data_IF_929053481986
#
_entry.id   IF_929053481986
#
_cell.length_a   1.000
_cell.length_b   1.000
_cell.length_c   1.000
_cell.angle_alpha   90.00
_cell.angle_beta   90.00
_cell.angle_gamma   90.00
#
_symmetry.space_group_name_H-M   'P 1'
#
loop_
_entity.id
_entity.type
_entity.pdbx_description
1 polymer ?
#
# COMPACT_ATOMS: atom_id res chain seq x y z
N UNK A 1 -24.37 -6.67 -34.03
CA UNK A 1 -25.61 -7.62 -34.94
C UNK A 1 -24.53 -7.95 -36.17
N UNK A 2 -23.99 -9.18 -36.47
CA UNK A 2 -23.79 -10.54 -37.12
C UNK A 2 -23.15 -11.22 -36.58
N UNK A 3 -23.72 -12.44 -36.81
CA UNK A 3 -23.56 -13.81 -36.38
C UNK A 3 -23.41 -14.26 -37.47
N UNK A 4 -22.38 -15.20 -37.99
CA UNK A 4 -22.24 -16.10 -38.96
C UNK A 4 -22.33 -17.22 -38.30
N UNK A 5 -22.97 -17.98 -38.77
CA UNK A 5 -23.04 -19.44 -38.37
C UNK A 5 -22.42 -20.63 -39.78
N UNK A 6 -20.80 -21.33 -39.56
CA UNK A 6 -20.64 -21.81 -40.13
C UNK A 6 -21.55 -23.45 -40.71
N UNK A 7 -22.42 -23.42 -41.38
CA UNK A 7 -22.33 -24.61 -41.41
C UNK A 7 -21.82 -26.05 -42.73
N UNK A 8 -21.56 -26.91 -42.45
CA UNK A 8 -20.40 -27.52 -43.22
C UNK A 8 -21.38 -28.96 -43.23
N UNK A 9 -21.78 -28.82 -44.77
CA UNK A 9 -22.99 -30.06 -45.29
C UNK A 9 -21.73 -30.95 -45.35
N UNK A 10 -22.56 -32.57 -44.45
CA UNK A 10 -21.60 -33.02 -44.64
C UNK A 10 -22.23 -34.76 -46.08
N UNK A 11 -21.55 -34.72 -47.02
CA UNK A 11 -21.99 -35.53 -48.10
C UNK A 11 -21.21 -36.96 -47.86
N UNK A 12 -22.44 -38.12 -47.43
CA UNK A 12 -22.40 -39.45 -47.18
C UNK A 12 -21.20 -39.77 -48.55
N UNK A 13 -19.99 -40.08 -48.24
CA UNK A 13 -19.28 -40.95 -48.46
C UNK A 13 -18.55 -42.42 -47.42
N UNK A 14 -19.45 -43.63 -47.17
CA UNK A 14 -18.93 -44.49 -46.20
C UNK A 14 -17.46 -45.13 -46.97
N UNK A 15 -16.56 -44.96 -46.08
CA UNK A 15 -15.15 -45.63 -46.55
C UNK A 15 -13.86 -44.84 -45.57
N UNK A 16 -14.08 -44.00 -44.38
CA UNK A 16 -13.17 -42.99 -43.48
C UNK A 16 -13.84 -43.03 -41.74
N UNK A 17 -14.54 -44.65 -41.32
CA UNK A 17 -15.09 -44.75 -40.04
C UNK A 17 -14.30 -45.23 -39.21
N UNK A 18 -13.39 -46.19 -39.33
CA UNK A 18 -12.19 -46.90 -38.39
C UNK A 18 -11.04 -46.74 -37.79
N UNK A 19 -10.54 -44.76 -38.87
CA UNK A 19 -9.40 -44.21 -38.13
C UNK A 19 -9.82 -43.55 -37.19
N UNK A 20 -11.60 -42.56 -37.35
CA UNK A 20 -11.40 -41.24 -36.16
C UNK A 20 -11.83 -42.04 -34.94
N UNK A 21 -12.66 -43.41 -34.59
CA UNK A 21 -13.15 -43.97 -33.43
C UNK A 21 -11.18 -43.73 -32.53
N UNK A 22 -10.19 -44.15 -32.76
CA UNK A 22 -9.41 -44.00 -31.56
C UNK A 22 -8.74 -42.78 -31.75
N UNK A 23 -8.97 -41.63 -32.73
CA UNK A 23 -8.38 -40.45 -32.38
C UNK A 23 -9.57 -39.54 -31.70
N UNK A 24 -10.72 -39.96 -31.77
CA UNK A 24 -11.76 -39.44 -30.51
C UNK A 24 -11.18 -40.40 -29.30
N UNK A 25 -10.77 -41.48 -29.14
CA UNK A 25 -10.60 -41.93 -27.95
C UNK A 25 -9.61 -41.52 -27.43
N UNK A 26 -8.51 -40.89 -28.14
CA UNK A 26 -7.18 -40.79 -27.99
C UNK A 26 -7.29 -38.83 -27.57
N UNK A 27 -8.32 -38.29 -27.94
CA UNK A 27 -8.66 -37.16 -28.25
C UNK A 27 -9.43 -36.77 -26.72
N UNK A 28 -10.95 -37.67 -26.24
CA UNK A 28 -11.24 -37.93 -25.27
C UNK A 28 -10.23 -38.48 -24.14
N UNK A 29 -9.44 -39.38 -23.84
CA UNK A 29 -8.77 -39.43 -22.99
C UNK A 29 -6.96 -38.35 -22.74
N UNK A 30 -6.90 -38.05 -23.99
CA UNK A 30 -5.83 -36.48 -23.31
C UNK A 30 -7.09 -35.07 -22.58
N UNK A 31 -8.06 -35.48 -23.38
CA UNK A 31 -9.34 -34.16 -22.65
C UNK A 31 -9.01 -34.65 -21.02
N UNK A 32 -9.66 -36.24 -20.15
CA UNK A 32 -9.93 -36.92 -19.81
C UNK A 32 -8.77 -37.05 -18.90
N UNK A 33 -7.27 -37.07 -19.02
CA UNK A 33 -6.29 -37.04 -18.57
C UNK A 33 -5.77 -35.55 -18.46
N UNK A 34 -5.53 -34.45 -18.79
CA UNK A 34 -5.58 -32.89 -18.57
C UNK A 34 -6.72 -32.36 -17.85
N UNK A 35 -7.76 -33.16 -17.58
CA UNK A 35 -8.72 -33.09 -16.68
C UNK A 35 -8.75 -33.38 -15.35
N UNK A 36 -8.29 -35.01 -15.29
CA UNK A 36 -8.08 -35.21 -13.92
C UNK A 36 -6.71 -34.54 -12.65
N UNK A 37 -5.30 -34.08 -13.34
CA UNK A 37 -4.68 -33.47 -13.08
C UNK A 37 -4.93 -32.14 -12.39
N UNK A 38 -5.98 -30.76 -13.35
CA UNK A 38 -6.61 -29.95 -12.88
C UNK A 38 -7.44 -30.47 -11.74
N UNK A 39 -8.74 -31.27 -12.02
CA UNK A 39 -9.52 -31.64 -11.01
C UNK A 39 -8.92 -32.32 -9.50
N UNK A 40 -8.18 -32.65 -9.35
CA UNK A 40 -7.42 -33.05 -7.77
C UNK A 40 -7.42 -31.62 -7.04
N UNK A 41 -6.55 -30.76 -8.12
CA UNK A 41 -5.65 -29.51 -7.48
C UNK A 41 -7.12 -28.29 -6.96
N UNK A 42 -8.28 -28.31 -8.13
CA UNK A 42 -9.45 -27.93 -8.49
C UNK A 42 -10.45 -28.01 -7.08
N UNK A 43 -10.23 -29.61 -6.21
CA UNK A 43 -10.99 -30.37 -5.37
C UNK A 43 -10.26 -29.58 -4.35
N UNK A 44 -8.63 -29.46 -3.97
CA UNK A 44 -8.00 -29.08 -2.89
C UNK A 44 -8.32 -27.74 -2.51
N UNK A 45 -8.31 -26.46 -3.77
CA UNK A 45 -8.90 -25.42 -3.94
C UNK A 45 -10.16 -24.96 -3.27
N UNK A 46 -10.79 -25.59 -3.64
CA UNK A 46 -12.21 -25.67 -3.28
C UNK A 46 -12.19 -25.52 -2.12
N UNK A 47 -11.59 -26.84 -1.61
CA UNK A 47 -11.87 -27.08 -0.31
C UNK A 47 -11.10 -26.28 0.65
N UNK A 48 -10.24 -25.67 0.33
CA UNK A 48 -9.11 -24.48 0.93
C UNK A 48 -10.45 -23.03 1.04
N UNK A 49 -11.03 -23.04 -0.05
CA UNK A 49 -12.10 -21.65 -0.54
C UNK A 49 -13.47 -21.97 0.77
N UNK A 50 -13.52 -23.25 0.82
CA UNK A 50 -14.98 -23.20 1.68
C UNK A 50 -13.89 -22.93 3.30
N UNK A 51 -13.22 -23.36 3.42
CA UNK A 51 -12.29 -23.40 4.94
C UNK A 51 -12.17 -21.65 5.49
N UNK A 52 -11.79 -21.27 4.40
CA UNK A 52 -11.33 -19.71 4.59
C UNK A 52 -13.00 -19.23 4.75
N UNK A 53 -13.74 -19.51 3.87
CA UNK A 53 -15.01 -18.94 4.17
C UNK A 53 -16.20 -19.28 5.46
N UNK A 54 -15.87 -20.67 5.91
CA UNK A 54 -16.48 -21.02 7.26
C UNK A 54 -15.49 -20.52 8.43
N UNK A 55 -14.31 -20.06 7.82
CA UNK A 55 -13.48 -19.07 9.19
C UNK A 55 -13.87 -17.43 9.16
N UNK A 56 -14.63 -17.63 7.95
CA UNK A 56 -15.12 -15.84 8.26
C UNK A 56 -14.30 -15.25 7.52
N UNK A 57 -12.82 -15.55 7.08
CA UNK A 57 -11.88 -14.83 6.27
C UNK A 57 -11.90 -14.22 4.67
N UNK A 58 -12.88 -14.87 4.10
CA UNK A 58 -13.02 -14.39 2.64
C UNK A 58 -13.05 -13.28 2.56
N UNK A 59 -12.61 -12.54 1.46
CA UNK A 59 -12.56 -11.43 1.14
C UNK A 59 -13.46 -11.06 -0.04
N UNK A 60 -14.41 -10.15 0.42
CA UNK A 60 -15.18 -10.08 -1.41
C UNK A 60 -15.15 -8.48 -1.38
N UNK A 61 -15.04 -7.70 -3.13
CA UNK A 61 -14.50 -6.99 -3.39
C UNK A 61 -15.72 -5.80 -3.70
N UNK A 62 -15.97 -5.00 -2.94
CA UNK A 62 -16.84 -3.86 -2.94
C UNK A 62 -16.85 -2.54 -4.12
N UNK A 63 -17.70 -3.49 -4.95
CA UNK A 63 -17.56 -2.09 -6.07
C UNK A 63 -18.07 -0.61 -6.38
N UNK A 64 -16.85 0.79 -6.14
CA UNK A 64 -16.99 1.75 -6.27
C UNK A 64 -17.60 1.97 -7.66
N UNK A 65 -18.65 2.99 -7.95
CA UNK A 65 -19.27 3.17 -8.95
C UNK A 65 -18.73 5.19 -9.40
N UNK A 66 -17.99 5.60 -8.95
CA UNK A 66 -17.48 7.40 -8.86
C UNK A 66 -16.29 7.40 -8.70
N UNK A 67 -15.69 8.32 -9.08
CA UNK A 67 -14.68 8.65 -8.30
C UNK A 67 -13.84 8.83 -7.08
N UNK A 68 -12.94 8.66 -6.33
CA UNK A 68 -12.31 8.37 -5.92
C UNK A 68 -12.64 9.36 -4.16
N UNK A 69 -13.54 10.31 -3.58
CA UNK A 69 -13.41 11.04 -2.86
C UNK A 69 -13.80 10.73 -1.61
N UNK A 70 -14.11 11.81 -0.76
CA UNK A 70 -14.95 11.51 0.50
C UNK A 70 -16.08 11.02 0.32
N UNK A 71 -16.88 11.52 -0.25
CA UNK A 71 -18.72 10.83 -0.84
C UNK A 71 -18.37 9.98 -2.31
N UNK A 72 -18.45 8.46 -2.18
CA UNK A 72 -18.12 7.30 -3.08
C UNK A 72 -19.66 6.76 -3.53
N UNK A 73 -20.05 6.80 -4.53
CA UNK A 73 -21.55 5.60 -5.13
C UNK A 73 -21.08 4.23 -5.07
N UNK A 74 -21.57 3.54 -4.19
CA UNK A 74 -21.65 1.34 -4.33
C UNK A 74 -22.91 1.81 -4.68
N UNK A 75 -23.11 0.27 -4.89
CA UNK A 75 -24.42 -0.22 -4.87
C UNK A 75 -25.81 -0.36 -4.44
N UNK A 76 -25.54 0.71 -3.03
CA UNK A 76 -26.58 0.89 -2.16
C UNK A 76 -26.82 2.04 -2.35
N UNK A 77 -25.69 3.41 -2.85
CA UNK A 77 -26.27 4.68 -3.05
C UNK A 77 -24.56 5.33 -2.60
N UNK A 78 -25.34 6.40 -2.01
CA UNK A 78 -23.79 7.09 -1.85
C UNK A 78 -23.32 7.16 -0.26
N UNK A 79 -22.41 7.10 -0.04
CA UNK A 79 -21.50 6.95 1.47
C UNK A 79 -20.43 7.75 1.71
N UNK A 80 -20.27 7.68 3.02
CA UNK A 80 -19.02 8.86 2.82
C UNK A 80 -18.15 7.55 3.11
N UNK A 81 -16.52 7.96 2.49
CA UNK A 81 -15.59 7.01 2.52
C UNK A 81 -14.79 7.44 3.71
N UNK A 82 -14.69 6.57 4.79
CA UNK A 82 -13.49 6.32 5.58
C UNK A 82 -12.74 5.06 5.81
N UNK A 83 -12.70 4.83 4.25
CA UNK A 83 -11.36 3.32 4.04
C UNK A 83 -9.99 4.30 3.02
N UNK A 84 -10.51 4.98 2.28
CA UNK A 84 -9.28 5.22 1.19
C UNK A 84 -7.97 5.67 2.20
N UNK A 85 -6.97 5.07 1.72
CA UNK A 85 -5.33 6.15 1.79
C UNK A 85 -5.34 7.39 1.32
N UNK A 86 -6.38 8.46 0.71
CA UNK A 86 -6.49 9.43 0.08
C UNK A 86 -6.57 10.70 1.24
N UNK A 87 -5.25 10.84 1.98
CA UNK A 87 -5.04 11.27 2.84
C UNK A 87 -5.32 13.12 2.59
N UNK A 88 -4.59 13.20 1.60
CA UNK A 88 -4.66 14.64 1.39
C UNK A 88 -6.10 14.80 0.07
N UNK A 89 -7.28 14.27 -0.30
CA UNK A 89 -7.89 14.33 -0.81
C UNK A 89 -7.77 14.19 -2.80
N UNK A 90 -6.56 14.08 -3.12
CA UNK A 90 -6.56 14.55 -4.31
C UNK A 90 -6.42 13.20 -5.06
N UNK A 91 -7.32 12.07 -5.23
CA UNK A 91 -7.28 10.95 -5.96
C UNK A 91 -8.08 11.48 -6.80
N UNK A 92 -8.82 12.72 -6.86
CA UNK A 92 -9.98 13.07 -7.98
C UNK A 92 -9.62 14.61 -8.41
N UNK A 93 -8.51 15.45 -7.64
CA UNK A 93 -8.14 16.69 -7.56
C UNK A 93 -7.95 16.95 -9.42
N UNK A 94 -9.00 18.00 -9.81
CA UNK A 94 -8.84 18.84 -10.66
C UNK A 94 -7.33 19.05 -11.69
N UNK A 95 -6.26 19.87 -10.74
CA UNK A 95 -5.61 19.98 -11.34
C UNK A 95 -4.45 18.74 -11.49
N UNK A 96 -4.61 17.75 -11.15
CA UNK A 96 -3.77 16.01 -11.26
C UNK A 96 -4.47 15.87 -12.83
N UNK A 97 -5.76 15.62 -12.55
CA UNK A 97 -6.13 15.48 -14.01
C UNK A 97 -6.13 16.16 -14.68
N UNK A 98 -5.61 17.47 -14.88
CA UNK A 98 -5.63 17.99 -16.19
C UNK A 98 -4.15 17.99 -16.35
N UNK A 99 -3.24 17.47 -15.27
CA UNK A 99 -2.09 17.34 -16.00
C UNK A 99 -1.60 16.40 -16.34
N UNK A 100 -2.61 15.31 -15.76
CA UNK A 100 -2.14 13.75 -16.56
C UNK A 100 -2.70 14.06 -18.14
N UNK A 101 -3.94 14.58 -18.34
CA UNK A 101 -4.50 14.66 -19.52
C UNK A 101 -3.31 15.53 -20.65
N UNK A 102 -3.15 16.66 -20.19
CA UNK A 102 -1.65 17.32 -21.04
C UNK A 102 -0.78 16.58 -20.88
N UNK A 103 -0.28 15.34 -20.31
CA UNK A 103 0.70 14.20 -20.38
C UNK A 103 0.22 13.36 -21.63
N UNK A 104 -0.91 12.90 -21.79
CA UNK A 104 -1.37 11.94 -22.75
C UNK A 104 -0.95 12.47 -24.18
N UNK A 105 -1.77 13.62 -24.17
CA UNK A 105 -1.67 14.93 -25.34
C UNK A 105 -0.47 14.56 -25.71
N UNK A 106 0.44 15.17 -24.81
CA UNK A 106 1.74 15.67 -25.58
C UNK A 106 2.78 14.05 -25.33
N UNK A 107 2.80 13.35 -24.65
CA UNK A 107 3.49 12.60 -24.85
C UNK A 107 3.27 11.10 -25.01
N UNK A 108 2.15 10.35 -25.05
CA UNK A 108 0.96 9.78 -25.36
C UNK A 108 0.76 9.02 -23.87
N UNK A 109 0.37 7.65 -24.17
CA UNK A 109 -0.12 6.73 -23.08
C UNK A 109 0.51 6.05 -22.28
N UNK A 110 1.58 5.74 -22.86
CA UNK A 110 2.41 4.20 -22.19
C UNK A 110 3.63 4.35 -22.70
N UNK A 111 4.92 4.00 -22.07
CA UNK A 111 6.29 3.59 -22.49
C UNK A 111 6.91 2.51 -23.25
N UNK A 112 5.89 1.08 -23.35
CA UNK A 112 6.34 0.24 -23.31
C UNK A 112 7.46 -0.47 -23.41
N UNK A 113 8.35 -0.02 -22.40
CA UNK A 113 9.58 -0.27 -22.43
C UNK A 113 9.96 -0.17 -20.70
N UNK A 114 10.77 -0.36 -20.44
CA UNK A 114 11.63 -0.60 -18.75
C UNK A 114 12.41 0.72 -19.19
N UNK A 115 12.64 1.25 -17.97
CA UNK A 115 13.75 2.46 -18.15
C UNK A 115 15.33 2.48 -18.61
N UNK A 116 15.83 1.47 -18.33
CA UNK A 116 17.28 1.82 -19.07
C UNK A 116 17.50 1.41 -20.42
N UNK A 117 16.63 0.59 -21.48
CA UNK A 117 15.95 0.46 -22.98
C UNK A 117 15.46 1.58 -23.30
N UNK A 118 14.69 1.70 -23.39
CA UNK A 118 14.03 3.06 -24.16
C UNK A 118 12.77 3.76 -23.14
N UNK A 119 11.98 3.86 -22.41
CA UNK A 119 11.32 3.84 -21.03
C UNK A 119 11.71 4.54 -20.07
N UNK A 120 12.00 6.19 -20.56
CA UNK A 120 12.88 7.24 -19.19
C UNK A 120 12.70 7.65 -20.31
N UNK A 121 11.72 9.13 -20.29
CA UNK A 121 11.88 10.24 -20.17
C UNK A 121 12.12 11.30 -19.44
N UNK A 122 12.22 12.83 -20.20
CA UNK A 122 12.57 13.88 -19.33
C UNK A 122 11.84 14.13 -18.06
N UNK A 123 10.59 13.59 -18.00
CA UNK A 123 9.67 14.05 -17.09
C UNK A 123 9.82 13.19 -15.80
N UNK A 124 10.30 11.61 -15.90
CA UNK A 124 10.68 10.54 -15.22
C UNK A 124 11.43 11.66 -14.38
N UNK A 125 12.73 12.21 -15.00
CA UNK A 125 13.92 12.78 -13.99
C UNK A 125 13.52 14.34 -13.31
N UNK A 126 12.06 14.73 -14.01
CA UNK A 126 11.82 16.19 -13.22
C UNK A 126 11.00 15.36 -12.05
N UNK A 127 10.40 14.34 -12.07
CA UNK A 127 9.69 13.65 -10.93
C UNK A 127 10.73 13.26 -9.99
N UNK A 128 11.72 12.81 -10.15
CA UNK A 128 12.42 12.07 -9.50
C UNK A 128 13.38 12.71 -9.01
N UNK A 129 13.80 14.57 -9.33
CA UNK A 129 14.18 15.63 -8.61
C UNK A 129 13.23 16.00 -8.07
N UNK A 130 11.95 16.31 -8.23
CA UNK A 130 10.89 16.84 -7.11
C UNK A 130 11.02 15.71 -6.19
N UNK A 131 10.72 14.69 -6.17
CA UNK A 131 10.19 14.40 -4.83
C UNK A 131 12.09 13.98 -4.25
N UNK A 132 13.44 13.85 -4.53
CA UNK A 132 14.52 14.02 -4.11
C UNK A 132 14.31 15.41 -3.44
N UNK A 133 14.43 16.88 -3.97
CA UNK A 133 14.04 17.80 -3.33
C UNK A 133 12.85 18.36 -2.08
N UNK A 134 11.65 17.64 -2.00
CA UNK A 134 10.76 17.16 -1.38
C UNK A 134 10.96 16.73 0.09
N UNK A 135 12.40 15.46 -0.15
CA UNK A 135 12.60 15.28 1.04
C UNK A 135 14.06 15.24 1.84
N UNK A 136 14.42 16.16 0.80
CA UNK A 136 15.79 16.73 1.00
C UNK A 136 17.40 15.72 0.78
N UNK A 137 16.82 14.58 0.19
CA UNK A 137 17.55 13.78 -0.57
C UNK A 137 18.69 14.26 -1.87
N UNK A 138 19.36 13.31 -1.54
CA UNK A 138 20.56 13.64 -3.16
C UNK A 138 19.97 12.69 -4.47
N UNK A 139 19.40 11.77 -4.56
CA UNK A 139 18.41 11.22 -5.76
C UNK A 139 17.26 10.59 -5.79
N UNK A 140 16.67 9.73 -6.35
CA UNK A 140 15.65 9.12 -6.67
C UNK A 140 15.61 8.40 -7.68
N UNK A 141 14.97 7.00 -7.37
CA UNK A 141 14.61 6.10 -8.76
C UNK A 141 12.73 5.64 -8.63
N UNK A 142 12.60 5.81 -9.39
CA UNK A 142 11.07 5.25 -9.75
C UNK A 142 10.75 4.13 -9.90
N UNK A 143 9.57 3.27 -8.97
CA UNK A 143 9.18 2.19 -9.65
C UNK A 143 7.60 1.95 -9.63
N UNK A 144 6.98 0.87 -10.45
CA UNK A 144 5.31 0.88 -10.75
C UNK A 144 4.74 1.27 -9.20
N UNK A 145 5.24 0.70 -7.85
CA UNK A 145 4.62 0.64 -6.67
C UNK A 145 6.04 0.85 -5.82
N UNK A 146 5.00 1.03 -4.56
CA UNK A 146 6.08 1.20 -3.45
C UNK A 146 6.97 -0.60 -2.98
N UNK A 147 6.04 -1.21 -2.98
CA UNK A 147 5.57 -2.72 -2.89
C UNK A 147 6.75 -3.09 -3.57
N UNK A 148 7.18 -2.57 -4.89
CA UNK A 148 8.18 -2.82 -6.28
C UNK A 148 10.07 -2.77 -5.33
N UNK A 149 9.66 -1.37 -4.90
CA UNK A 149 10.58 -0.31 -4.28
C UNK A 149 11.67 -0.74 -2.90
N UNK A 150 10.33 -1.12 -2.38
CA UNK A 150 10.82 -1.91 -0.68
C UNK A 150 11.36 -3.33 -1.03
N UNK A 151 10.95 -4.57 -2.43
CA UNK A 151 10.92 -5.62 -2.51
C UNK A 151 12.43 -5.38 -3.31
N UNK A 152 12.90 -4.55 -4.33
CA UNK A 152 14.16 -4.27 -4.95
C UNK A 152 15.29 -3.75 -4.07
N UNK A 153 15.28 -2.74 -2.68
CA UNK A 153 16.28 -2.36 -2.12
C UNK A 153 17.56 -3.21 -1.72
N UNK A 154 17.07 -4.39 -1.13
CA UNK A 154 17.71 -5.01 -0.12
C UNK A 154 18.57 -5.88 -1.14
N UNK A 155 18.32 -7.03 -1.80
CA UNK A 155 19.26 -7.49 -2.67
C UNK A 155 20.39 -7.06 -3.26
N UNK A 156 20.25 -5.67 -3.86
CA UNK A 156 21.23 -4.90 -4.65
C UNK A 156 22.05 -4.21 -3.68
N UNK A 157 21.72 -4.52 -2.21
CA UNK A 157 23.01 -3.32 -1.44
C UNK A 157 23.63 -4.31 -0.30
N UNK A 158 22.95 -5.51 -0.05
CA UNK A 158 23.11 -6.11 0.78
C UNK A 158 23.53 -8.23 0.52
N UNK A 159 24.56 -8.56 1.09
CA UNK A 159 25.19 -9.62 1.15
C UNK A 159 24.84 -11.07 2.55
N UNK A 160 25.52 -11.89 2.49
CA UNK A 160 25.59 -12.78 3.23
C UNK A 160 26.09 -12.59 4.31
N UNK A 161 27.02 -10.89 4.07
CA UNK A 161 28.26 -10.65 5.74
C UNK A 161 27.82 -9.84 6.22
N UNK A 162 26.16 -9.22 5.48
CA UNK A 162 25.75 -8.19 6.32
C UNK A 162 24.37 -8.36 6.79
N UNK A 163 23.87 -7.55 7.78
CA UNK A 163 22.49 -7.50 8.77
C UNK A 163 21.52 -6.86 8.29
N UNK A 164 20.24 -6.89 8.61
CA UNK A 164 18.53 -6.36 8.36
C UNK A 164 18.48 -6.39 9.75
N UNK A 165 18.24 -5.41 10.33
CA UNK A 165 17.27 -5.02 11.79
C UNK A 165 15.62 -4.79 11.65
N UNK A 166 14.94 -5.72 11.68
CA UNK A 166 13.55 -5.13 11.04
C UNK A 166 12.79 -5.16 12.19
N UNK A 167 12.07 -3.98 12.08
CA UNK A 167 10.50 -4.34 12.89
C UNK A 167 9.80 -5.20 12.60
N UNK A 168 8.75 -5.57 13.37
CA UNK A 168 8.10 -6.71 13.45
C UNK A 168 6.55 -6.59 13.04
N UNK A 169 6.41 -5.34 12.89
CA UNK A 169 5.50 -4.79 12.32
C UNK A 169 5.45 -4.11 10.86
N UNK A 170 6.53 -4.08 10.35
CA UNK A 170 6.53 -3.55 8.87
C UNK A 170 5.63 -3.99 8.00
N UNK A 171 5.47 -3.57 6.72
CA UNK A 171 4.72 -3.60 6.05
C UNK A 171 5.05 -5.34 5.06
N UNK A 172 4.37 -6.22 4.71
CA UNK A 172 4.50 -6.85 4.32
C UNK A 172 5.50 -6.58 3.20
N UNK A 173 5.63 -5.72 2.28
CA UNK A 173 6.86 -5.43 1.04
C UNK A 173 7.67 -5.73 1.52
N UNK A 174 8.41 -5.12 2.53
CA UNK A 174 9.13 -5.15 3.59
C UNK A 174 9.80 -6.17 3.70
N UNK A 175 8.72 -7.16 4.35
CA UNK A 175 8.89 -8.43 4.50
C UNK A 175 9.33 -9.65 3.91
N UNK A 176 8.75 -9.27 2.57
CA UNK A 176 9.09 -9.91 1.26
C UNK A 176 10.78 -9.66 0.64
N UNK A 177 10.56 -8.29 0.45
CA UNK A 177 12.09 -7.93 0.42
C UNK A 177 13.52 -8.55 1.17
N UNK A 178 13.04 -7.98 2.52
CA UNK A 178 13.89 -8.49 3.40
C UNK A 178 14.66 -10.45 3.00
N UNK A 179 13.30 -11.00 2.68
CA UNK A 179 13.11 -12.28 2.50
C UNK A 179 13.86 -12.77 1.43
N UNK A 180 13.54 -11.89 0.41
CA UNK A 180 14.51 -12.38 -1.09
C UNK A 180 16.11 -12.02 -0.86
N UNK A 181 16.59 -11.27 -0.30
CA UNK A 181 18.11 -10.90 0.20
C UNK A 181 18.52 -11.96 1.06
N UNK A 182 20.05 -12.50 0.90
CA UNK A 182 21.12 -13.36 1.56
C UNK A 182 21.54 -12.78 2.95
N UNK A 183 21.31 -11.70 3.41
CA UNK A 183 21.64 -11.23 4.86
C UNK A 183 20.56 -11.51 5.63
N UNK A 184 22.03 -11.57 7.06
CA UNK A 184 21.46 -11.91 7.99
C UNK A 184 20.15 -11.23 8.93
N UNK A 185 19.47 -12.09 8.72
CA UNK A 185 17.60 -11.49 9.33
C UNK A 185 17.38 -11.34 11.10
N UNK A 186 17.91 -10.03 11.22
CA UNK A 186 17.27 -9.74 12.71
C UNK A 186 16.09 -8.88 12.74
N UNK A 187 15.15 -9.66 13.47
CA UNK A 187 13.86 -8.90 14.59
C UNK A 187 13.74 -8.54 15.69
N UNK A 188 13.14 -6.89 15.45
CA UNK A 188 12.63 -6.29 16.84
C UNK A 188 11.35 -5.87 17.35
N UNK A 189 10.65 -6.41 18.59
CA UNK A 189 9.63 -5.63 18.50
C UNK A 189 9.11 -3.98 18.24
N UNK A 190 7.69 -4.54 17.91
CA UNK A 190 7.57 -2.70 17.21
C UNK A 190 7.38 -1.71 18.05
N UNK A 191 8.51 -0.72 17.75
CA UNK A 191 9.03 0.13 18.59
C UNK A 191 9.79 0.34 19.30
N UNK A 192 9.85 -1.00 19.99
CA UNK A 192 11.14 -1.34 21.21
C UNK A 192 12.35 -1.06 20.90
N UNK A 193 13.10 0.01 21.49
CA UNK A 193 14.45 -0.02 21.30
C UNK A 193 15.35 -0.14 22.07
N UNK A 194 14.68 -0.82 23.37
CA UNK A 194 16.06 -1.93 23.95
C UNK A 194 15.89 -3.35 23.33
N UNK A 195 14.77 -4.06 22.41
CA UNK A 195 14.95 -4.94 21.98
C UNK A 195 15.84 -4.72 20.33
N UNK A 196 15.51 -3.70 20.27
CA UNK A 196 16.44 -3.04 18.78
C UNK A 196 17.62 -2.73 19.18
N UNK A 197 18.04 -2.20 20.24
CA UNK A 197 19.51 -2.28 20.94
C UNK A 197 20.01 -3.95 20.95
N UNK A 198 19.46 -4.73 21.29
CA UNK A 198 20.08 -5.91 22.03
C UNK A 198 19.94 -6.80 20.24
N UNK A 199 19.36 -6.44 19.09
CA UNK A 199 19.26 -6.99 17.77
C UNK A 199 20.51 -6.50 16.84
N UNK A 200 21.06 -4.94 17.48
CA UNK A 200 21.97 -4.21 17.03
C UNK A 200 23.48 -4.96 17.42
N UNK A 201 23.27 -5.34 18.96
CA UNK A 201 24.26 -5.73 19.47
C UNK A 201 24.59 -7.02 19.04
N UNK A 202 23.83 -7.88 18.80
CA UNK A 202 23.96 -9.37 18.21
C UNK A 202 24.27 -9.26 16.55
N UNK A 203 24.07 -8.14 16.05
CA UNK A 203 24.57 -7.89 14.63
C UNK A 203 25.77 -7.59 14.19
N UNK A 204 26.73 -7.24 15.60
CA UNK A 204 27.79 -6.14 15.31
C UNK A 204 29.24 -7.08 14.59
N UNK A 205 28.75 -8.56 14.44
CA UNK A 205 30.02 -9.44 13.87
C UNK A 205 29.67 -9.19 12.62
N UNK A 206 28.29 -8.66 11.64
CA UNK A 206 28.33 -8.16 9.90
C UNK A 206 28.69 -7.31 9.52
N UNK A 207 29.39 -7.27 8.38
CA UNK A 207 30.06 -6.32 7.94
C UNK A 207 29.25 -4.76 7.34
N UNK A 208 28.19 -4.42 7.01
CA UNK A 208 27.18 -3.94 7.17
C UNK A 208 25.83 -3.75 8.53
N UNK A 209 24.93 -3.50 8.71
CA UNK A 209 24.13 -2.97 9.16
C UNK A 209 23.01 -2.05 8.83
N UNK A 210 21.92 -2.57 8.48
CA UNK A 210 20.40 -1.55 8.43
C UNK A 210 19.37 -1.93 8.64
N UNK A 211 19.07 -0.62 10.01
CA UNK A 211 17.96 -0.95 10.69
C UNK A 211 16.84 -0.24 9.66
N UNK A 212 15.15 -1.01 10.07
CA UNK A 212 14.42 -1.04 8.68
C UNK A 212 13.05 -0.81 9.27
N UNK A 213 12.50 0.26 9.10
CA UNK A 213 10.70 0.42 10.22
C UNK A 213 10.42 1.62 9.14
N UNK A 214 8.58 1.02 9.26
CA UNK A 214 7.77 1.94 8.18
C UNK A 214 7.82 3.36 9.73
N UNK A 215 7.65 4.31 8.68
CA UNK A 215 7.49 5.80 9.57
C UNK A 215 6.13 5.92 10.82
N UNK A 216 4.21 4.87 9.78
CA UNK A 216 3.25 5.14 10.49
C UNK A 216 3.26 3.95 10.24
N UNK A 217 2.80 3.43 10.97
CA UNK A 217 2.60 1.57 10.79
C UNK A 217 1.17 1.72 10.33
N UNK A 218 0.71 1.13 9.42
CA UNK A 218 -0.27 0.81 8.49
C UNK A 218 -1.91 0.91 9.35
N UNK A 219 -1.69 -0.67 10.18
CA UNK A 219 -3.06 -0.60 10.72
C UNK A 219 -3.21 -0.31 12.31
N UNK A 220 -2.42 0.52 12.96
CA UNK A 220 -2.40 1.19 14.37
C UNK A 220 -2.39 2.86 14.14
N UNK A 221 -1.23 3.28 13.19
CA UNK A 221 -1.28 4.46 12.70
C UNK A 221 0.05 5.02 13.92
N UNK A 222 0.79 3.99 14.68
CA UNK A 222 1.28 4.70 15.61
C UNK A 222 2.64 5.00 14.39
N UNK A 223 3.44 5.84 14.90
CA UNK A 223 4.85 7.01 14.54
C UNK A 223 6.03 6.33 14.78
N UNK A 224 7.22 5.45 13.85
CA UNK A 224 8.13 5.02 14.38
C UNK A 224 8.85 6.09 15.36
N UNK A 225 9.42 5.85 16.65
CA UNK A 225 10.17 6.79 17.23
C UNK A 225 11.82 6.72 16.71
N UNK A 226 11.82 7.57 15.53
CA UNK A 226 12.80 7.71 14.37
C UNK A 226 14.22 8.14 15.10
N UNK A 227 13.89 9.24 15.68
CA UNK A 227 14.87 10.04 16.37
C UNK A 227 15.78 9.25 17.47
N UNK A 228 15.23 8.31 18.15
CA UNK A 228 15.84 6.98 18.68
C UNK A 228 16.35 5.78 18.03
N UNK A 229 16.19 5.72 17.08
CA UNK A 229 16.45 4.70 16.16
C UNK A 229 17.60 5.15 15.63
N UNK A 230 17.29 6.61 15.21
CA UNK A 230 18.87 7.21 14.63
C UNK A 230 19.70 6.99 15.74
N UNK A 231 19.41 7.45 16.72
CA UNK A 231 20.41 7.80 17.84
C UNK A 231 21.31 6.19 18.05
N UNK A 232 20.07 5.46 18.15
CA UNK A 232 21.16 3.84 18.22
C UNK A 232 21.93 3.47 16.89
N UNK A 233 21.27 3.83 15.63
CA UNK A 233 22.12 3.45 14.45
C UNK A 233 23.42 4.45 14.35
N UNK A 234 23.40 5.49 14.83
CA UNK A 234 25.01 6.16 15.16
C UNK A 234 25.47 5.62 16.04
N UNK A 235 25.20 5.19 17.22
CA UNK A 235 25.71 4.45 18.33
C UNK A 235 26.35 2.97 17.22
N UNK A 236 25.77 2.43 16.79
CA UNK A 236 25.99 0.89 16.03
C UNK A 236 26.50 0.95 14.86
N UNK A 237 27.00 1.73 14.38
CA UNK A 237 26.92 1.85 12.96
C UNK A 237 26.46 1.57 11.86
N UNK A 238 25.22 1.90 11.96
CA UNK A 238 23.90 1.16 11.06
C UNK A 238 23.31 2.31 10.47
N UNK A 239 22.93 1.88 9.14
CA UNK A 239 22.00 2.56 7.92
C UNK A 239 20.73 2.70 8.89
N UNK A 240 19.75 3.78 8.25
CA UNK A 240 18.02 3.49 8.77
C UNK A 240 17.88 3.37 7.01
N UNK A 241 16.61 2.88 6.95
CA UNK A 241 15.70 3.24 5.98
C UNK A 241 14.67 3.05 6.62
N UNK A 242 13.80 3.62 5.92
CA UNK A 242 12.01 4.36 6.33
C UNK A 242 11.41 4.43 5.41
N UNK A 243 10.02 3.85 5.40
CA UNK A 243 8.65 3.39 4.46
C UNK A 243 7.94 4.71 4.77
N UNK A 244 8.03 5.92 3.97
CA UNK A 244 6.67 6.49 4.20
C UNK A 244 5.81 7.03 3.76
N UNK A 245 5.36 5.34 3.23
CA UNK A 245 3.73 5.28 2.40
C UNK A 245 2.69 5.70 3.74
N UNK A 246 2.89 5.99 4.72
CA UNK A 246 1.79 6.47 5.49
C UNK A 246 1.73 7.91 6.19
N UNK A 247 3.29 8.06 5.87
CA UNK A 247 3.08 9.22 6.76
C UNK A 247 4.10 10.45 6.00
N UNK A 248 4.59 10.26 4.61
CA UNK A 248 4.30 11.39 3.57
C UNK A 248 3.30 11.52 3.14
N UNK A 249 3.33 13.21 3.11
CA UNK A 249 2.19 13.86 3.19
C UNK A 249 1.01 13.95 4.08
N UNK A 250 1.14 13.20 5.55
CA UNK A 250 0.71 13.22 6.80
C UNK A 250 1.08 13.91 7.68
N UNK A 251 2.57 13.30 8.02
CA UNK A 251 3.02 13.93 9.21
C UNK A 251 4.03 14.99 8.92
N UNK A 252 4.71 15.63 10.02
CA UNK A 252 5.49 16.84 9.88
C UNK A 252 4.73 18.10 9.53
N UNK A 253 5.09 19.46 9.73
CA UNK A 253 4.65 20.38 9.95
C UNK A 253 3.94 20.74 8.25
N UNK A 254 5.10 20.38 7.56
CA UNK A 254 5.14 20.77 5.97
C UNK A 254 4.73 18.74 5.13
N UNK A 255 4.51 18.41 5.82
CA UNK A 255 3.60 17.04 5.26
C UNK A 255 5.27 16.19 4.93
N UNK A 256 6.26 16.60 5.19
CA UNK A 256 7.42 15.71 4.64
C UNK A 256 8.10 14.46 5.78
N UNK A 257 7.07 13.98 6.21
CA UNK A 257 6.95 12.48 7.04
C UNK A 257 7.89 12.78 8.00
N UNK A 258 8.30 11.32 8.60
CA UNK A 258 8.92 11.26 9.68
C UNK A 258 10.12 11.96 10.08
N UNK A 259 10.83 11.82 8.92
CA UNK A 259 11.99 12.72 8.67
C UNK A 259 11.90 14.08 9.31
N UNK A 260 11.07 14.92 8.83
CA UNK A 260 10.73 16.25 9.09
C UNK A 260 10.44 15.64 10.46
N UNK A 261 9.39 15.10 11.18
CA UNK A 261 9.05 15.68 12.44
C UNK A 261 10.04 15.34 13.29
N UNK A 262 11.47 14.61 13.36
CA UNK A 262 12.40 14.71 14.09
C UNK A 262 13.33 14.74 13.53
N UNK A 263 13.71 16.11 12.90
CA UNK A 263 14.69 17.25 12.40
C UNK A 263 15.74 16.07 11.47
N UNK A 264 15.53 15.13 11.35
CA UNK A 264 15.98 14.00 10.49
C UNK A 264 16.31 13.84 9.22
N UNK A 265 15.24 15.04 8.14
CA UNK A 265 15.81 15.14 6.83
C UNK A 265 16.90 15.59 6.08
N UNK A 266 17.32 14.53 5.25
CA UNK A 266 18.63 14.46 4.49
C UNK A 266 19.47 13.73 5.41
N UNK A 267 19.48 13.43 6.52
CA UNK A 267 19.98 12.48 7.28
C UNK A 267 19.92 10.79 7.24
N UNK A 268 18.93 10.52 6.89
CA UNK A 268 18.65 8.89 6.45
C UNK A 268 18.97 8.05 5.26
N UNK A 269 19.62 7.74 5.14
CA UNK A 269 20.21 7.00 4.05
C UNK A 269 19.26 6.65 2.77
N UNK A 270 17.90 5.84 3.44
CA UNK A 270 17.34 5.13 2.29
C UNK A 270 15.79 5.52 2.68
N UNK A 271 14.67 6.17 1.83
CA UNK A 271 13.57 6.48 2.18
C UNK A 271 12.76 5.60 0.67
N UNK A 272 11.68 5.43 1.57
CA UNK A 272 10.28 4.72 0.11
C UNK A 272 9.36 5.53 0.54
N UNK A 273 8.88 5.28 -0.36
CA UNK A 273 7.25 5.42 -0.03
C UNK A 273 6.67 5.36 -1.83
N UNK A 274 5.35 5.60 -1.72
CA UNK A 274 4.03 5.83 -2.64
C UNK A 274 3.61 7.06 -3.18
N UNK A 275 3.16 7.01 -4.69
CA UNK A 275 2.39 7.79 -5.19
C UNK A 275 1.03 7.71 -4.99
N UNK A 276 0.57 6.16 -4.36
CA UNK A 276 -0.77 5.41 -4.62
C UNK A 276 -1.51 6.18 -2.72
N UNK A 277 -1.16 7.09 -2.73
CA UNK A 277 -1.94 7.42 -1.00
C UNK A 277 -2.19 9.09 -1.07
N UNK A 278 -1.26 9.45 0.17
CA UNK A 278 -1.26 10.94 0.25
C UNK A 278 -0.66 12.16 -1.25
N UNK A 279 -0.33 10.96 -2.21
CA UNK A 279 0.58 11.38 -3.34
C UNK A 279 -0.21 11.58 -4.50
N UNK A 280 -1.47 11.88 -4.73
CA UNK A 280 -2.43 11.45 -5.70
C UNK A 280 -3.02 10.16 -5.69
N UNK A 281 -3.14 9.19 -5.02
CA UNK A 281 -3.54 7.59 -5.08
C UNK A 281 -3.60 6.94 -6.04
N UNK A 282 -2.44 7.08 -7.06
CA UNK A 282 -2.25 6.20 -8.59
C UNK A 282 -1.37 5.43 -7.82
N UNK A 283 -0.98 4.74 -9.15
CA UNK A 283 0.26 3.65 -9.12
C UNK A 283 1.11 4.56 -9.08
N UNK A 284 2.67 3.90 -8.79
CA UNK A 284 3.54 4.22 -8.50
C UNK A 284 4.62 4.11 -7.17
N UNK A 285 5.98 4.02 -6.91
CA UNK A 285 6.49 4.27 -5.88
C UNK A 285 7.94 4.50 -5.78
N UNK A 286 8.88 5.33 -5.02
CA UNK A 286 10.25 5.67 -5.06
C UNK A 286 10.96 5.21 -3.83
N UNK A 287 12.70 4.98 -4.76
CA UNK A 287 13.15 4.81 -3.37
C UNK A 287 13.85 6.34 -3.36
N UNK A 288 14.35 7.26 -2.57
CA UNK A 288 14.99 8.20 -2.62
C UNK A 288 16.22 8.10 -1.07
N UNK A 289 17.24 8.84 -1.51
CA UNK A 289 18.60 8.95 -0.67
C UNK A 289 19.63 9.46 -1.10
N UNK A 290 20.70 8.56 -0.51
CA UNK A 290 22.07 8.54 -0.99
C UNK A 290 22.45 8.46 -2.16
N UNK A 291 23.17 9.10 -3.35
CA UNK A 291 23.27 9.12 -4.66
C UNK A 291 23.67 7.39 -4.77
N UNK A 292 24.92 7.26 -4.25
CA UNK A 292 25.59 5.88 -4.91
C UNK A 292 24.68 4.66 -4.30
N UNK A 293 23.66 4.47 -3.56
CA UNK A 293 22.54 4.46 -3.16
C UNK A 293 21.83 3.92 -4.42
N UNK A 294 21.32 4.67 -4.91
CA UNK A 294 20.57 5.17 -6.08
C UNK A 294 21.04 4.64 -7.13
N UNK A 295 21.91 5.12 -7.36
CA UNK A 295 23.08 4.22 -8.40
C UNK A 295 22.73 2.84 -8.78
N UNK A 296 23.64 2.34 -7.68
CA UNK A 296 23.16 0.97 -7.38
C UNK A 296 21.62 0.13 -7.29
N UNK A 297 20.85 0.67 -6.82
CA UNK A 297 19.75 0.43 -7.08
C UNK A 297 19.28 0.65 -8.88
N UNK A 298 19.44 1.47 -9.70
CA UNK A 298 19.36 2.01 -11.38
C UNK A 298 20.42 0.38 -11.80
N UNK A 299 21.24 -0.27 -11.32
CA UNK A 299 22.23 -1.14 -11.78
C UNK A 299 21.85 -2.61 -11.81
N UNK A 300 21.13 -2.59 -10.35
CA UNK A 300 20.95 -4.32 -9.90
C UNK A 300 19.13 -4.63 -9.18
N UNK A 301 18.71 -3.67 -9.36
CA UNK A 301 17.17 -3.70 -8.48
C UNK A 301 16.75 -3.80 -9.79
N UNK A 302 15.91 -5.50 -9.74
CA UNK A 302 15.32 -6.55 -10.42
C UNK A 302 14.18 -5.58 -10.49
N UNK A 303 12.80 -4.99 -9.55
CA UNK A 303 11.70 -4.80 -9.89
C UNK A 303 11.80 -3.30 -10.84
N UNK A 304 12.95 -2.59 -10.86
CA UNK A 304 13.35 -1.38 -12.00
C UNK A 304 13.60 -1.98 -13.44
N UNK A 305 14.83 -2.88 -12.87
CA UNK A 305 15.32 -3.66 -14.13
C UNK A 305 13.88 -4.33 -15.08
N UNK A 306 12.97 -4.97 -14.78
CA UNK A 306 12.18 -5.55 -15.44
C UNK A 306 10.51 -5.21 -15.49
N UNK A 307 10.53 -4.34 -14.43
CA UNK A 307 9.41 -3.52 -14.92
C UNK A 307 8.93 -2.24 -15.55
N UNK A 308 8.10 -2.38 -16.50
CA UNK A 308 7.68 -1.06 -17.18
C UNK A 308 7.64 -0.02 -16.32
N UNK A 309 8.56 1.45 -17.31
CA UNK A 309 8.20 2.80 -16.84
C UNK A 309 6.59 3.14 -16.20
N UNK A 310 6.74 4.34 -15.19
CA UNK A 310 5.86 4.97 -14.57
C UNK A 310 5.15 5.30 -16.38
N UNK A 311 3.69 5.08 -16.42
CA UNK A 311 3.34 6.17 -17.95
C UNK A 311 3.50 7.47 -17.64
N UNK A 312 3.57 8.42 -18.74
CA UNK A 312 3.78 9.88 -18.61
C UNK A 312 2.42 10.35 -17.60
N UNK A 313 1.15 10.32 -17.78
CA UNK A 313 0.08 11.27 -17.25
C UNK A 313 0.42 10.86 -15.70
N UNK A 314 1.16 9.51 -15.04
CA UNK A 314 1.23 9.41 -13.59
C UNK A 314 2.19 10.53 -13.54
N UNK A 315 3.42 10.39 -14.20
CA UNK A 315 4.21 11.27 -14.38
C UNK A 315 4.52 12.98 -13.51
N UNK A 316 3.53 13.34 -15.02
CA UNK A 316 3.24 14.66 -14.88
C UNK A 316 2.48 14.93 -13.53
N UNK A 317 0.88 14.23 -13.23
CA UNK A 317 0.59 14.19 -11.90
C UNK A 317 0.85 14.40 -10.55
N UNK A 318 2.26 13.40 -10.69
CA UNK A 318 3.11 13.06 -9.59
C UNK A 318 3.97 14.64 -9.51
N UNK A 319 4.34 15.47 -10.69
CA UNK A 319 5.06 16.40 -10.30
C UNK A 319 4.38 17.78 -9.94
N UNK A 320 3.28 17.69 -10.24
CA UNK A 320 2.24 18.47 -10.35
C UNK A 320 1.65 18.68 -8.38
N UNK A 321 1.97 17.36 -8.44
CA UNK A 321 1.31 17.61 -6.61
C UNK A 321 2.42 17.91 -5.64
N UNK A 322 3.40 17.42 -6.81
CA UNK A 322 4.19 18.44 -5.79
C UNK A 322 5.13 19.32 -5.41
N UNK A 323 4.71 20.06 -6.91
CA UNK A 323 4.48 21.70 -6.87
C UNK A 323 3.94 22.04 -5.79
N UNK A 324 2.51 21.40 -5.64
CA UNK A 324 1.45 22.11 -4.88
C UNK A 324 1.48 21.71 -3.31
N UNK A 325 2.43 20.38 -2.91
CA UNK A 325 2.61 20.93 -1.73
C UNK A 325 3.88 21.61 -1.35
N UNK A 326 4.74 22.22 -2.49
CA UNK A 326 5.63 23.31 -2.17
C UNK A 326 5.19 24.56 -2.37
N UNK A 327 3.68 24.42 -2.56
CA UNK A 327 2.87 26.02 -2.44
C UNK A 327 2.59 25.86 -1.27
N UNK A 328 1.65 25.40 -0.91
CA UNK A 328 0.59 25.71 0.09
C UNK A 328 0.69 24.34 1.61
N UNK A 329 0.24 24.43 2.76
CA UNK A 329 -0.27 23.43 3.66
C UNK A 329 -1.18 23.23 3.75
N UNK A 330 -2.10 23.98 3.39
CA UNK A 330 -3.81 24.24 3.70
C UNK A 330 -4.21 22.74 4.14
N UNK A 331 -3.64 21.91 2.90
CA UNK A 331 -4.32 20.50 2.99
C UNK A 331 -4.07 19.62 4.33
N UNK A 332 -2.57 19.54 4.68
CA UNK A 332 -2.40 19.25 5.20
C UNK A 332 -2.91 19.56 6.91
N UNK A 333 -2.92 21.13 6.76
CA UNK A 333 -3.40 21.62 8.26
C UNK A 333 -4.52 21.15 8.23
N UNK A 334 -5.60 21.45 7.36
CA UNK A 334 -7.19 20.79 7.24
C UNK A 334 -7.04 19.47 7.57
N UNK A 335 -6.10 18.46 7.39
CA UNK A 335 -5.83 16.73 7.59
C UNK A 335 -5.48 16.34 9.25
N UNK A 336 -4.70 17.54 9.57
CA UNK A 336 -4.36 17.48 11.05
C UNK A 336 -5.55 17.91 11.98
N UNK A 337 -6.53 19.29 11.75
CA UNK A 337 -7.53 19.61 12.35
C UNK A 337 -8.25 18.73 12.08
N UNK A 338 -8.39 18.18 11.11
CA UNK A 338 -9.70 16.97 10.77
C UNK A 338 -9.97 15.44 11.77
N UNK A 339 -8.05 15.59 11.65
CA UNK A 339 -7.85 14.06 12.74
C UNK A 339 -7.94 14.34 13.99
N UNK A 340 -7.75 15.29 14.40
CA UNK A 340 -7.54 16.04 16.11
C UNK A 340 -9.52 16.01 16.22
N UNK A 341 -10.03 16.28 15.41
CA UNK A 341 -11.56 16.89 15.98
C UNK A 341 -12.26 15.55 16.22
N UNK A 342 -11.95 14.22 14.63
CA UNK A 342 -12.51 13.12 14.90
C UNK A 342 -11.93 12.12 16.03
N UNK A 343 -11.07 12.02 16.37
CA UNK A 343 -10.05 11.65 17.38
C UNK A 343 -10.76 12.05 18.81
N UNK A 344 -10.67 13.30 19.39
CA UNK A 344 -11.24 13.74 20.22
C UNK A 344 -12.56 13.58 20.52
N UNK A 345 -13.76 13.54 19.69
CA UNK A 345 -15.21 12.97 19.62
C UNK A 345 -15.47 11.75 20.27
N UNK A 346 -14.76 10.67 19.27
CA UNK A 346 -14.54 9.48 19.49
C UNK A 346 -14.02 8.64 20.61
N UNK A 347 -13.05 9.77 21.54
CA UNK A 347 -12.18 9.60 23.03
C UNK A 347 -13.05 9.97 23.83
N UNK A 348 -13.92 10.82 23.79
CA UNK A 348 -15.04 11.72 24.57
C UNK A 348 -16.37 10.44 24.43
N UNK A 349 -16.86 10.18 23.15
CA UNK A 349 -18.02 9.04 23.25
C UNK A 349 -17.36 7.91 23.97
N UNK A 350 -16.31 7.57 24.14
CA UNK A 350 -16.10 6.13 25.04
C UNK A 350 -15.49 5.16 24.22
N UNK A 351 -14.70 5.39 23.36
CA UNK A 351 -14.05 4.64 22.42
C UNK A 351 -12.86 4.14 22.56
N UNK A 352 -12.25 3.05 22.50
CA UNK A 352 -10.93 2.75 22.48
C UNK A 352 -10.02 3.24 21.00
N UNK A 353 -9.10 4.35 21.56
CA UNK A 353 -8.57 4.64 20.12
C UNK A 353 -6.78 4.41 20.43
N UNK A 354 -6.20 3.69 19.50
CA UNK A 354 -5.01 3.56 19.98
C UNK A 354 -4.38 5.38 19.57
N UNK A 355 -3.46 5.03 20.70
CA UNK A 355 -2.68 6.53 20.92
C UNK A 355 -2.10 6.87 19.23
N UNK A 356 -1.89 7.73 18.67
CA UNK A 356 -1.12 8.23 17.52
C UNK A 356 -1.24 9.49 16.58
N UNK A 357 -0.22 10.18 16.15
CA UNK A 357 0.04 11.56 15.32
C UNK A 357 -0.12 11.03 14.11
N UNK A 358 -0.92 10.08 13.10
CA UNK A 358 -1.37 10.05 12.10
C UNK A 358 -2.66 10.34 11.61
N UNK A 359 -2.83 10.40 10.45
CA UNK A 359 -4.43 10.66 10.17
C UNK A 359 -5.12 8.80 10.32
N UNK A 360 -4.64 8.57 10.89
CA UNK A 360 -5.20 6.66 10.93
C UNK A 360 -5.62 6.46 12.05
N UNK A 361 -6.97 6.63 12.45
CA UNK A 361 -7.46 5.92 13.45
C UNK A 361 -7.93 4.71 13.92
N UNK A 362 -7.62 3.73 14.81
CA UNK A 362 -7.69 2.45 14.93
C UNK A 362 -8.58 2.38 15.76
N UNK A 363 -9.95 2.42 16.13
CA UNK A 363 -11.06 1.73 16.66
C UNK A 363 -11.01 0.47 17.21
N UNK A 364 -10.72 0.40 18.29
CA UNK A 364 -9.98 -1.00 19.01
C UNK A 364 -11.62 -1.86 19.17
N UNK A 365 -11.79 -2.69 18.73
CA UNK A 365 -12.92 -3.61 19.21
C UNK A 365 -12.45 -4.99 19.72
N UNK A 366 -11.12 -5.72 19.14
CA UNK A 366 -10.51 -6.95 19.98
C UNK A 366 -10.78 -8.21 19.29
N UNK A 367 -12.36 -8.39 19.24
CA UNK A 367 -13.34 -9.45 18.67
C UNK A 367 -13.52 -9.73 17.14
N UNK A 368 -13.12 -10.48 16.47
CA UNK A 368 -13.07 -10.35 14.75
C UNK A 368 -14.46 -10.13 14.59
N UNK A 369 -15.48 -10.60 14.81
CA UNK A 369 -17.17 -11.49 14.78
C UNK A 369 -17.66 -9.49 15.24
N UNK A 370 -17.33 -8.96 16.10
CA UNK A 370 -18.29 -7.64 16.20
C UNK A 370 -17.68 -6.75 15.12
N UNK A 371 -16.20 -6.63 15.21
CA UNK A 371 -15.90 -5.77 14.08
C UNK A 371 -16.11 -6.09 12.59
N UNK A 372 -16.99 -6.89 12.15
CA UNK A 372 -17.23 -6.78 11.03
C UNK A 372 -18.84 -6.67 11.23
N UNK A 373 -19.44 -7.27 12.05
CA UNK A 373 -21.06 -6.82 12.45
C UNK A 373 -20.84 -5.29 12.48
N UNK A 374 -20.01 -4.41 13.15
CA UNK A 374 -20.05 -3.32 13.34
C UNK A 374 -19.98 -2.61 11.78
N UNK A 375 -19.00 -3.06 11.40
CA UNK A 375 -18.44 -2.66 10.17
C UNK A 375 -19.83 -2.46 8.67
N UNK A 376 -20.19 -3.48 8.87
CA UNK A 376 -21.67 -3.64 7.93
C UNK A 376 -22.83 -2.62 8.68
N UNK A 377 -23.23 -2.85 9.87
CA UNK A 377 -23.75 -1.39 10.60
C UNK A 377 -23.87 0.08 10.33
N UNK A 378 -22.41 0.35 10.43
CA UNK A 378 -22.09 1.43 9.71
C UNK A 378 -21.92 1.89 8.31
N UNK A 379 -21.94 0.65 7.29
CA UNK A 379 -22.30 1.10 5.91
C UNK A 379 -23.74 1.10 5.69
N UNK A 380 -24.81 0.79 6.26
CA UNK A 380 -26.15 0.91 6.87
C UNK A 380 -26.69 2.53 7.12
N UNK A 381 -25.41 2.61 7.62
CA UNK A 381 -25.94 4.26 8.03
C UNK A 381 -25.01 5.16 7.27
N UNK A 382 -24.45 4.81 6.03
CA UNK A 382 -24.16 5.37 4.86
C UNK A 382 -22.28 6.18 5.26
N UNK A 383 -21.81 4.96 6.07
CA UNK A 383 -20.43 5.20 6.29
C UNK A 383 -20.06 4.03 6.33
N UNK A 384 -18.85 4.50 5.13
CA UNK A 384 -18.17 2.91 4.70
C UNK A 384 -16.62 2.80 5.33
N UNK A 385 -16.75 1.81 5.83
CA UNK A 385 -15.13 1.84 6.66
C UNK A 385 -15.15 0.26 6.51
N UNK A 386 -13.96 -0.39 7.31
CA UNK A 386 -13.66 -1.91 6.98
C UNK A 386 -13.07 -2.45 8.42
N UNK A 387 -13.63 -3.61 8.59
CA UNK A 387 -13.38 -4.06 9.99
C UNK A 387 -11.72 -5.23 9.77
N UNK A 388 -10.86 -4.71 10.12
CA UNK A 388 -9.91 -5.85 9.85
C UNK A 388 -9.48 -6.78 11.56
N UNK A 389 -9.25 -7.89 11.14
CA UNK A 389 -9.20 -9.04 11.82
C UNK A 389 -7.82 -9.85 11.58
N UNK A 390 -7.58 -11.02 12.54
CA UNK A 390 -6.56 -11.92 11.95
C UNK A 390 -6.85 -12.68 10.40
N UNK A 391 -5.89 -12.74 9.57
CA UNK A 391 -4.68 -12.59 10.10
C UNK A 391 -3.74 -11.18 9.26
N UNK A 392 -4.33 -9.98 9.38
CA UNK A 392 -4.12 -8.40 8.76
C UNK A 392 -3.71 -8.03 10.55
N UNK A 393 -4.39 -8.33 11.18
CA UNK A 393 -3.82 -7.93 12.84
C UNK A 393 -3.67 -8.91 13.53
N UNK A 394 -3.35 -9.09 14.53
CA UNK A 394 -3.23 -9.88 15.47
C UNK A 394 -4.35 -10.36 15.91
N UNK A 395 -4.81 -11.62 16.24
CA UNK A 395 -5.80 -12.37 17.17
C UNK A 395 -5.79 -11.52 18.16
N UNK A 396 -7.17 -11.40 18.36
CA UNK A 396 -7.36 -10.09 19.53
C UNK A 396 -7.41 -9.01 19.53
N UNK A 397 -6.71 -8.35 18.12
CA UNK A 397 -6.78 -7.10 18.23
C UNK A 397 -7.42 -6.24 16.70
N UNK A 398 -8.74 -7.25 17.13
CA UNK A 398 -9.63 -6.97 15.70
C UNK A 398 -10.14 -4.97 16.24
N UNK A 399 -9.92 -4.33 15.14
CA UNK A 399 -10.39 -3.02 14.83
C UNK A 399 -11.19 -2.45 13.68
N UNK A 400 -11.67 -1.32 13.16
CA UNK A 400 -12.08 -0.71 12.69
C UNK A 400 -11.00 0.51 12.19
N UNK A 401 -10.28 0.85 11.60
CA UNK A 401 -9.44 1.28 10.84
C UNK A 401 -10.15 2.29 9.95
N UNK A 402 -10.47 3.70 10.52
CA UNK A 402 -11.14 5.02 10.28
C UNK A 402 -9.73 5.87 9.61
N UNK A 403 -10.42 6.11 8.05
CA UNK A 403 -8.70 6.73 7.42
C UNK A 403 -9.64 8.26 7.44
N UNK A 404 -9.06 8.99 8.01
CA UNK A 404 -9.30 10.97 7.63
C UNK A 404 -8.75 11.42 6.41
N UNK A 405 -9.13 12.03 6.29
CA UNK A 405 -8.97 12.73 4.56
C UNK A 405 -9.38 14.58 4.83
N UNK A 406 -8.06 15.36 4.44
CA UNK A 406 -8.57 16.69 3.69
C UNK A 406 -9.65 16.84 3.10
N UNK A 407 -10.08 16.52 2.42
CA UNK A 407 -11.58 15.90 1.42
C UNK A 407 -12.78 16.18 2.22
N UNK A 408 -12.65 15.13 3.45
CA UNK A 408 -13.31 15.54 4.57
C UNK A 408 -14.25 16.48 5.28
N UNK A 409 -15.27 16.98 4.86
CA UNK A 409 -15.80 18.82 5.90
C UNK A 409 -16.07 18.22 6.96
N UNK A 410 -16.75 19.11 7.89
CA UNK A 410 -17.17 18.71 9.13
C UNK A 410 -17.96 18.02 9.55
N UNK A 411 -19.18 18.22 8.19
CA UNK A 411 -20.27 17.57 8.51
C UNK A 411 -20.02 16.00 8.07
N UNK A 412 -19.48 15.50 7.22
CA UNK A 412 -18.99 14.45 7.25
C UNK A 412 -18.49 13.49 8.55
N UNK A 413 -17.57 14.65 9.06
CA UNK A 413 -16.90 13.47 10.44
C UNK A 413 -18.06 13.49 11.46
N UNK A 414 -18.89 14.69 11.74
CA UNK A 414 -20.03 14.26 12.80
C UNK A 414 -21.16 13.44 12.47
N UNK A 415 -21.66 13.15 10.69
CA UNK A 415 -22.36 12.04 10.63
C UNK A 415 -21.13 10.89 11.02
N UNK A 416 -20.24 10.43 10.74
CA UNK A 416 -19.23 9.34 10.88
C UNK A 416 -19.66 9.18 12.50
N UNK A 417 -18.88 10.05 13.29
CA UNK A 417 -19.30 10.04 14.40
C UNK A 417 -20.36 9.70 15.09
N UNK A 418 -21.59 10.21 14.70
CA UNK A 418 -22.86 10.22 15.33
C UNK A 418 -23.26 8.65 15.00
N UNK A 419 -22.77 8.32 13.76
CA UNK A 419 -22.67 6.59 13.14
C UNK A 419 -22.23 5.77 14.31
N UNK A 420 -20.99 6.32 14.47
CA UNK A 420 -20.55 4.84 15.33
C UNK A 420 -20.77 5.13 16.69
N UNK A 421 -21.42 6.55 17.21
CA UNK A 421 -21.99 6.45 18.88
C UNK A 421 -23.32 5.59 18.54
N UNK A 422 -24.17 5.51 17.43
CA UNK A 422 -25.79 4.98 17.97
C UNK A 422 -25.32 3.36 17.59
N UNK A 423 -24.33 2.72 16.59
CA UNK A 423 -24.09 1.60 16.29
C UNK A 423 -23.18 0.82 17.66
N UNK A 424 -22.12 1.99 18.46
CA UNK A 424 -21.69 0.96 19.46
C UNK A 424 -22.36 1.35 20.46
N UNK A 425 -23.35 1.75 20.96
CA UNK A 425 -24.12 1.71 22.15
C UNK A 425 -24.88 0.13 21.58
N UNK A 426 -25.91 0.12 20.22
CA UNK A 426 -26.18 -0.76 20.20
C UNK A 426 -25.72 -1.89 20.29
N UNK A 427 -24.30 -2.33 20.44
CA UNK A 427 -23.57 -3.19 20.15
C UNK A 427 -22.56 -3.26 21.40
N UNK A 428 -23.06 -2.59 22.44
CA UNK A 428 -22.59 -2.70 23.63
C UNK A 428 -20.84 -2.34 23.65
N UNK A 429 -20.40 -1.77 22.40
CA UNK A 429 -19.05 -1.55 22.96
C UNK A 429 -18.67 0.04 23.39
N UNK A 430 -19.80 0.83 23.42
CA UNK A 430 -19.73 2.28 24.56
C UNK A 430 -21.01 2.38 25.07
N UNK A 431 -20.91 3.16 26.28
CA UNK A 431 -22.08 3.08 27.29
C UNK A 431 -23.49 4.04 26.70
#
# INVERSE_FOLDING_TARGET
MFFYPFCFAVSARNTIFADNRQFFHTYLNIINTANTMYNNFRKHLTEELASIKEAGLYKTERLICSPQSAEITVAGGTVLNFCANNYLGLADHPALIEAAKKAMDERGYGMSSVRFICGTQDRHKDLERAIADFFGTEDTILYAACFDANGGVFEPLLGPDDAIISDALNHASIIDGVRLCKAQRFRYANADMADLEEQLKAAQKCRFRIIVTDGVFSMDGNVCPLDRIYALAEKYDAMVMVDESHSAGVVGKTGRGVTEQFDLRGKIEIITGTLGKAFGGAVGGFTTGKREIIDMLRQRSRPYLFSNSLPPMIVAAGIRMFEMMSETNELQDKLHANTDYFREKMLEAGFDIKPTQSAICAVMLYDAKLSQVMAARLQEEGIYVTGFFYPVVPKGQARIRVQISAAHEREHLDKCIGAFKKIGRELGVIK
#
